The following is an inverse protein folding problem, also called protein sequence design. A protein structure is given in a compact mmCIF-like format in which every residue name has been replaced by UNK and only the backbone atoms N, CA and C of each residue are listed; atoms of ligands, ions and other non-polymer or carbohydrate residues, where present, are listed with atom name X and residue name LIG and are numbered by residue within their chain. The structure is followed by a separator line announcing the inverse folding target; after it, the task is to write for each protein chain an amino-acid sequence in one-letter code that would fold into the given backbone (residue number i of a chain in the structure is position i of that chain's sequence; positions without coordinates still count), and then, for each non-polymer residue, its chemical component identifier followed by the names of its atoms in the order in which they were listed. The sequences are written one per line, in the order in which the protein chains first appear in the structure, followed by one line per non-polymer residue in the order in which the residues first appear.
data_IF_728065678149
#
_entry.id   IF_728065678149
#
_cell.length_a   1.000
_cell.length_b   1.000
_cell.length_c   1.000
_cell.angle_alpha   90.00
_cell.angle_beta   90.00
_cell.angle_gamma   90.00
#
_symmetry.space_group_name_H-M   'P 1'
#
loop_
_entity.id
_entity.type
_entity.pdbx_description
1 polymer ?
#
# COMPACT_ATOMS: atom_id res chain seq x y z
N UNK A 1 -3.45 29.67 -1.90
CA UNK A 1 -3.95 28.54 -1.24
C UNK A 1 -5.50 27.84 -1.23
N UNK A 2 -5.96 28.63 -1.81
CA UNK A 2 -7.70 28.06 -2.24
C UNK A 2 -7.81 27.65 -3.40
N UNK A 3 -6.71 28.11 -4.66
CA UNK A 3 -7.07 27.99 -6.33
C UNK A 3 -6.35 26.60 -6.17
N UNK A 4 -4.64 26.22 -5.76
CA UNK A 4 -4.06 25.35 -5.34
C UNK A 4 -5.03 24.03 -4.61
N UNK A 5 -5.72 24.16 -3.52
CA UNK A 5 -6.61 22.74 -3.08
C UNK A 5 -7.79 23.38 -3.93
N UNK A 6 -8.03 23.41 -5.47
CA UNK A 6 -9.12 23.04 -6.21
C UNK A 6 -8.73 22.60 -7.59
N UNK A 7 -7.69 23.16 -7.74
CA UNK A 7 -6.65 22.42 -8.22
C UNK A 7 -6.48 20.91 -8.17
N UNK A 8 -5.78 20.97 -7.22
CA UNK A 8 -5.39 19.36 -6.79
C UNK A 8 -6.93 18.36 -6.40
N UNK A 9 -7.89 18.88 -6.36
CA UNK A 9 -9.10 18.34 -5.72
C UNK A 9 -9.91 17.83 -7.51
N UNK A 10 -9.56 19.11 -7.98
CA UNK A 10 -9.83 18.47 -9.86
C UNK A 10 -9.13 17.41 -10.12
N UNK A 11 -7.92 17.53 -10.06
CA UNK A 11 -6.82 16.61 -11.01
C UNK A 11 -7.35 14.92 -9.99
N UNK A 12 -7.69 15.07 -8.41
CA UNK A 12 -7.87 13.96 -7.95
C UNK A 12 -9.19 13.42 -8.50
N UNK A 13 -10.62 14.47 -8.56
CA UNK A 13 -11.68 13.62 -9.03
C UNK A 13 -11.41 13.44 -10.34
N UNK A 14 -10.61 13.74 -11.37
CA UNK A 14 -10.28 13.09 -13.21
C UNK A 14 -9.55 11.74 -12.69
N UNK A 15 -8.48 12.03 -12.06
CA UNK A 15 -8.09 10.66 -11.91
C UNK A 15 -9.26 9.57 -11.49
N UNK A 16 -9.94 9.43 -10.35
CA UNK A 16 -11.11 8.83 -9.88
C UNK A 16 -12.15 8.40 -10.99
N UNK A 17 -11.99 8.68 -11.47
CA UNK A 17 -12.78 9.09 -12.68
C UNK A 17 -12.59 8.05 -13.86
N UNK A 18 -11.14 8.10 -14.06
CA UNK A 18 -10.43 7.63 -15.20
C UNK A 18 -9.71 5.67 -14.71
N UNK A 19 -9.74 6.09 -13.45
CA UNK A 19 -9.84 4.37 -12.64
C UNK A 19 -10.76 3.45 -12.61
N UNK A 20 -10.56 2.45 -13.75
CA UNK A 20 -11.77 1.52 -13.53
C UNK A 20 -12.51 0.90 -11.90
N UNK A 21 -13.92 1.93 -11.44
CA UNK A 21 -14.33 1.56 -10.50
C UNK A 21 -14.03 -0.09 -9.75
N UNK A 22 -14.43 -0.71 -10.42
CA UNK A 22 -14.54 -2.23 -10.02
C UNK A 22 -12.93 -2.60 -9.73
N UNK A 23 -12.20 -2.48 -10.39
CA UNK A 23 -10.73 -2.63 -9.60
C UNK A 23 -9.98 -2.13 -8.89
N UNK A 24 -10.71 -0.73 -8.66
CA UNK A 24 -10.30 -0.10 -7.63
C UNK A 24 -11.09 -0.42 -5.93
N UNK A 25 -12.23 -0.99 -6.11
CA UNK A 25 -12.87 -1.27 -5.03
C UNK A 25 -12.45 -2.49 -4.61
N UNK A 26 -11.83 -3.58 -5.41
CA UNK A 26 -11.30 -4.84 -5.09
C UNK A 26 -10.35 -4.50 -4.65
N UNK A 27 -9.41 -3.32 -4.97
CA UNK A 27 -8.21 -3.18 -4.05
C UNK A 27 -8.53 -2.61 -2.87
N UNK A 28 -9.44 -1.57 -2.51
CA UNK A 28 -9.75 -1.20 -1.08
C UNK A 28 -10.49 -2.59 -0.69
N UNK A 29 -10.93 -3.45 -0.91
CA UNK A 29 -11.49 -4.48 -0.07
C UNK A 29 -10.43 -5.89 0.24
N UNK A 30 -9.13 -5.39 -0.86
CA UNK A 30 -8.13 -5.99 -0.25
C UNK A 30 -7.40 -6.04 0.76
N UNK A 31 -6.94 -4.24 0.45
CA UNK A 31 -6.28 -3.56 1.19
C UNK A 31 -7.11 -3.69 3.17
N UNK A 32 -8.99 -3.66 3.26
CA UNK A 32 -8.70 -4.22 4.34
C UNK A 32 -9.23 -5.17 4.70
N UNK A 33 -9.32 -6.25 4.10
CA UNK A 33 -9.06 -7.51 4.28
C UNK A 33 -7.69 -8.36 4.52
N UNK A 34 -6.85 -7.65 3.85
CA UNK A 34 -5.81 -8.18 4.34
C UNK A 34 -5.45 -7.18 6.12
N UNK A 35 -5.50 -5.90 6.34
CA UNK A 35 -5.16 -5.41 7.55
C UNK A 35 -5.98 -6.20 8.23
N UNK A 36 -7.34 -6.60 8.05
CA UNK A 36 -8.18 -8.06 9.30
C UNK A 36 -7.45 -9.25 9.00
N UNK A 37 -6.77 -10.15 7.66
CA UNK A 37 -5.68 -10.91 8.20
C UNK A 37 -4.64 -10.65 8.99
N UNK A 38 -4.33 -9.72 8.82
CA UNK A 38 -2.88 -9.71 9.73
C UNK A 38 -2.78 -9.78 10.96
N UNK A 39 -4.28 -9.47 12.06
CA UNK A 39 -4.59 -10.23 12.91
C UNK A 39 -3.76 -11.63 13.23
N UNK A 40 -3.82 -12.51 12.59
CA UNK A 40 -3.79 -13.68 12.22
C UNK A 40 -2.47 -14.54 11.73
N UNK A 41 -1.35 -14.75 12.77
CA UNK A 41 0.03 -14.89 12.52
C UNK A 41 -0.26 -16.77 11.86
N UNK A 42 0.65 -17.06 11.03
CA UNK A 42 1.04 -18.13 10.83
C UNK A 42 2.16 -19.06 11.45
N UNK A 43 1.44 -20.30 11.72
CA UNK A 43 2.35 -21.13 12.57
C UNK A 43 3.32 -21.97 11.46
N UNK A 44 4.53 -21.75 11.39
CA UNK A 44 5.48 -22.04 10.83
C UNK A 44 6.44 -23.14 11.30
N UNK A 45 6.89 -24.06 11.05
CA UNK A 45 7.77 -25.12 11.47
C UNK A 45 9.22 -24.88 11.67
N UNK A 46 9.44 -23.40 11.40
CA UNK A 46 10.25 -22.51 11.57
C UNK A 46 10.37 -21.53 12.58
N UNK A 47 11.49 -21.56 14.12
CA UNK A 47 11.40 -20.72 14.80
C UNK A 47 11.52 -19.11 14.25
N UNK A 48 12.72 -19.23 13.46
CA UNK A 48 12.94 -18.03 13.05
C UNK A 48 12.44 -17.18 11.89
N UNK A 49 11.26 -17.56 11.44
CA UNK A 49 10.89 -16.90 10.38
C UNK A 49 9.20 -16.94 10.76
N UNK A 50 8.52 -15.55 10.82
CA UNK A 50 6.99 -15.27 11.02
C UNK A 50 6.58 -14.60 10.09
N UNK A 51 5.25 -14.96 9.61
CA UNK A 51 4.03 -14.51 8.60
C UNK A 51 2.89 -14.57 9.32
N UNK A 52 2.22 -13.61 8.95
CA UNK A 52 0.82 -13.37 8.79
C UNK A 52 -0.10 -13.62 7.43
N UNK A 53 -1.24 -13.85 8.30
CA UNK A 53 -2.46 -14.25 7.03
C UNK A 53 -2.77 -13.42 5.69
N UNK A 54 -2.04 -12.34 5.97
CA UNK A 54 -2.20 -10.80 5.34
C UNK A 54 -1.83 -11.09 4.07
N UNK A 55 -0.64 -11.70 4.00
CA UNK A 55 0.22 -12.05 2.63
C UNK A 55 -1.03 -13.01 1.49
N UNK A 56 -2.24 -13.67 1.61
CA UNK A 56 -2.87 -14.26 1.00
C UNK A 56 -3.24 -12.89 -0.09
N UNK A 57 -3.64 -12.25 0.63
CA UNK A 57 -4.22 -10.68 -0.23
C UNK A 57 -3.07 -9.55 -0.84
N UNK A 58 -2.68 -10.16 -0.08
CA UNK A 58 -1.12 -8.74 -0.24
C UNK A 58 -0.67 -8.47 -1.80
N UNK A 59 -1.22 -9.67 -2.55
CA UNK A 59 -0.10 -9.57 -4.24
C UNK A 59 -1.06 -9.03 -4.79
N UNK A 60 -1.98 -8.78 -5.19
CA UNK A 60 -3.33 -8.28 -5.44
C UNK A 60 -2.88 -6.66 -5.21
N UNK A 61 -3.01 -6.12 -4.00
CA UNK A 61 -2.77 -4.66 -3.73
C UNK A 61 -1.35 -4.35 -4.66
N UNK A 62 -0.12 -4.84 -4.67
CA UNK A 62 0.71 -4.88 -5.48
C UNK A 62 0.65 -4.80 -6.53
N UNK A 63 -0.01 -6.07 -6.94
CA UNK A 63 -0.36 -5.93 -8.70
C UNK A 63 -1.21 -4.40 -9.06
N UNK A 64 -1.98 -4.19 -8.42
CA UNK A 64 -2.87 -3.30 -8.69
C UNK A 64 -1.80 -1.45 -8.78
N UNK A 65 -1.10 -1.58 -7.72
CA UNK A 65 -0.52 -0.42 -7.51
C UNK A 65 0.77 -0.29 -8.38
N UNK A 66 0.86 -1.41 -8.70
CA UNK A 66 1.82 -1.38 -10.23
C UNK A 66 1.53 -1.10 -11.66
N UNK A 67 0.28 -1.36 -11.79
CA UNK A 67 -0.69 -0.91 -13.14
C UNK A 67 -0.95 0.57 -12.85
N UNK A 68 -1.33 0.74 -11.35
CA UNK A 68 -1.52 2.43 -11.52
C UNK A 68 -0.23 3.58 -11.72
N UNK A 69 0.53 2.68 -11.15
CA UNK A 69 2.02 3.53 -11.39
C UNK A 69 2.42 3.76 -12.30
N UNK A 70 2.35 2.79 -13.58
CA UNK A 70 2.38 2.52 -14.66
C UNK A 70 2.05 3.14 -15.56
N UNK A 71 0.57 3.86 -15.30
CA UNK A 71 0.03 4.07 -15.98
C UNK A 71 -0.19 5.44 -15.41
N UNK A 72 -0.79 6.05 -14.97
CA UNK A 72 -0.82 6.70 -14.43
C UNK A 72 0.66 7.91 -13.27
N UNK A 73 1.28 7.08 -13.21
CA UNK A 73 2.18 7.65 -12.22
C UNK A 73 2.42 7.74 -10.89
N UNK A 74 3.33 8.05 -10.51
CA UNK A 74 3.94 7.39 -8.99
C UNK A 74 2.76 8.60 -7.63
N UNK A 75 2.72 9.89 -8.02
CA UNK A 75 1.78 10.83 -7.94
C UNK A 75 0.15 10.08 -7.36
N UNK A 76 -0.34 9.90 -8.73
CA UNK A 76 -1.71 9.29 -9.10
C UNK A 76 -1.68 8.25 -7.95
N UNK A 77 -0.51 6.91 -7.98
CA UNK A 77 -0.35 5.81 -6.65
C UNK A 77 -0.65 5.96 -5.45
N UNK A 78 0.08 7.18 -4.99
CA UNK A 78 0.27 7.69 -3.86
C UNK A 78 -1.04 8.43 -3.25
N UNK A 79 -1.77 8.81 -4.21
CA UNK A 79 -3.01 9.57 -4.09
C UNK A 79 -4.29 8.69 -3.72
N UNK A 80 -4.26 7.51 -4.79
CA UNK A 80 -5.23 6.39 -4.72
C UNK A 80 -4.88 5.46 -2.99
N UNK A 81 -3.57 5.54 -2.71
CA UNK A 81 -3.41 4.24 -1.73
C UNK A 81 -3.61 5.39 -0.01
N UNK A 82 -3.22 6.58 -0.50
CA UNK A 82 -3.67 7.66 0.80
C UNK A 82 -5.59 7.42 1.02
N UNK A 83 -5.95 7.43 -0.50
CA UNK A 83 -7.78 7.20 0.01
C UNK A 83 -7.93 6.08 0.18
N UNK A 84 -7.40 4.76 -0.15
CA UNK A 84 -7.55 3.66 0.48
C UNK A 84 -7.09 2.99 1.92
N UNK A 85 -6.42 3.53 2.68
CA UNK A 85 -5.96 4.35 3.80
C UNK A 85 -6.75 4.59 4.89
N UNK A 86 -7.58 6.00 4.31
CA UNK A 86 -8.35 6.30 5.05
C UNK A 86 -9.92 5.82 4.73
N UNK A 87 -10.11 5.14 3.68
CA UNK A 87 -11.47 4.25 3.81
C UNK A 87 -11.30 2.89 4.84
N UNK A 88 -10.14 2.15 4.90
CA UNK A 88 -9.74 1.09 5.39
C UNK A 88 -9.43 1.72 7.26
N UNK A 89 -9.36 2.68 7.73
CA UNK A 89 -8.83 3.14 8.79
C UNK A 89 -10.95 3.23 9.16
N UNK A 90 -11.33 4.02 8.06
CA UNK A 90 -13.07 4.40 8.23
C UNK A 90 -13.53 3.03 8.52
N UNK A 91 -13.24 1.81 7.74
CA UNK A 91 -13.55 0.35 8.47
C UNK A 91 -13.33 0.02 9.65
N UNK A 92 -11.90 0.38 9.76
CA UNK A 92 -11.59 0.01 11.32
C UNK A 92 -12.20 0.33 12.44
N UNK A 93 -12.87 1.47 11.88
CA UNK A 93 -13.28 2.46 13.40
C UNK A 93 -15.02 1.76 13.25
N UNK A 94 -15.12 1.53 12.10
CA UNK A 94 -17.06 0.78 12.21
C UNK A 94 -16.96 -0.64 12.84
N UNK A 95 -15.60 -1.62 12.60
CA UNK A 95 -15.57 -2.61 13.25
C UNK A 95 -15.15 -2.30 15.07
N UNK A 96 -14.47 -1.40 15.10
CA UNK A 96 -14.04 -1.11 16.47
C UNK A 96 -15.63 -0.55 17.21
N UNK A 97 -16.28 0.01 17.05
CA UNK A 97 -17.67 0.10 17.47
C UNK A 97 -18.66 -0.93 17.21
N UNK A 98 -18.82 -1.57 16.19
CA UNK A 98 -19.26 -2.40 16.33
C UNK A 98 -18.77 -3.79 17.69
N UNK A 99 -17.69 -3.82 17.48
CA UNK A 99 -17.09 -4.73 18.74
C UNK A 99 -17.77 -4.21 20.04
N UNK A 100 -17.94 -3.09 20.46
CA UNK A 100 -18.18 -2.73 21.22
C UNK A 100 -19.88 -2.68 21.66
N UNK A 101 -20.71 -2.98 20.70
CA UNK A 101 -22.14 -2.82 20.65
C UNK A 101 -22.77 -4.57 21.48
N UNK A 102 -23.40 -4.57 22.74
CA UNK A 102 -23.18 -5.88 22.96
C UNK A 102 -24.36 -6.66 22.53
N UNK A 103 -23.40 -7.63 22.33
CA UNK A 103 -24.43 -8.68 20.70
C UNK A 103 -23.56 -9.86 21.32
N UNK A 104 -23.87 -11.40 20.22
CA UNK A 104 -23.39 -12.64 20.27
C UNK A 104 -22.70 -13.00 18.71
N UNK A 105 -21.37 -13.07 19.00
CA UNK A 105 -21.16 -13.44 17.48
C UNK A 105 -21.72 -14.83 17.13
N UNK A 106 -21.87 -15.26 15.94
CA UNK A 106 -22.78 -16.30 15.33
C UNK A 106 -21.63 -17.81 15.78
N UNK A 107 -20.65 -17.79 15.76
CA UNK A 107 -19.82 -18.47 16.13
C UNK A 107 -19.35 -18.71 17.49
N UNK A 108 -19.91 -17.80 18.60
CA UNK A 108 -20.14 -18.00 19.95
C UNK A 108 -21.42 -18.96 20.39
N UNK A 109 -22.23 -19.62 19.70
CA UNK A 109 -23.42 -20.33 20.01
C UNK A 109 -22.90 -21.66 20.12
N UNK A 110 -22.07 -21.97 20.65
CA UNK A 110 -21.37 -23.17 21.40
C UNK A 110 -21.14 -23.17 22.65
N UNK A 111 -21.96 -24.47 22.89
CA UNK A 111 -22.00 -25.16 24.94
C UNK A 111 -20.49 -24.47 25.41
N UNK A 112 -20.99 -23.75 26.85
CA UNK A 112 -19.31 -23.88 27.70
C UNK A 112 -18.04 -22.82 26.83
N UNK A 113 -18.22 -22.28 25.28
CA UNK A 113 -17.31 -21.60 25.10
C UNK A 113 -17.69 -20.22 24.51
N UNK A 114 -19.08 -19.68 24.77
CA UNK A 114 -20.05 -18.39 24.36
C UNK A 114 -19.12 -17.38 24.54
N UNK A 115 -18.71 -17.21 25.80
CA UNK A 115 -18.00 -15.69 26.77
C UNK A 115 -16.50 -15.78 25.89
N UNK A 116 -15.87 -16.89 25.46
CA UNK A 116 -14.21 -16.68 25.29
C UNK A 116 -14.03 -16.42 23.57
N UNK A 117 -15.14 -16.97 22.58
CA UNK A 117 -15.27 -16.84 21.37
C UNK A 117 -16.00 -15.97 21.45
N UNK A 118 -16.84 -14.86 21.90
CA UNK A 118 -17.14 -13.68 22.11
C UNK A 118 -16.27 -12.62 21.85
N UNK A 119 -15.60 -12.81 22.91
CA UNK A 119 -14.24 -11.80 23.75
C UNK A 119 -12.88 -11.92 22.26
N UNK A 120 -12.92 -13.04 22.15
CA UNK A 120 -11.77 -12.88 21.17
C UNK A 120 -12.51 -12.39 19.55
N UNK A 121 -13.52 -12.81 19.07
CA UNK A 121 -13.81 -11.87 18.13
C UNK A 121 -14.07 -10.57 18.63
N UNK A 122 -14.64 -9.79 19.50
CA UNK A 122 -14.63 -8.34 19.75
C UNK A 122 -12.94 -8.24 19.56
N UNK A 123 -12.11 -8.80 20.17
CA UNK A 123 -10.81 -8.16 20.58
C UNK A 123 -10.08 -8.08 18.77
N UNK A 124 -10.37 -9.44 17.94
CA UNK A 124 -9.67 -9.39 16.36
C UNK A 124 -10.35 -8.22 15.88
N UNK A 125 -11.81 -8.14 16.06
CA UNK A 125 -12.48 -6.96 15.02
C UNK A 125 -11.91 -5.49 15.58
N UNK A 126 -12.18 -6.01 16.61
CA UNK A 126 -11.97 -4.47 17.37
C UNK A 126 -10.58 -4.05 17.58
N UNK A 127 -9.70 -5.14 17.54
CA UNK A 127 -8.28 -4.70 17.27
C UNK A 127 -7.58 -4.34 15.66
N UNK A 128 -8.31 -4.17 14.79
CA UNK A 128 -8.10 -4.11 13.41
C UNK A 128 -7.54 -2.75 13.22
N UNK A 129 -7.63 -1.48 14.48
CA UNK A 129 -7.22 -0.57 13.95
C UNK A 129 -5.87 0.03 14.20
N UNK A 130 -5.01 -0.87 15.01
CA UNK A 130 -3.37 -0.60 15.15
C UNK A 130 -2.97 -1.40 14.31
N UNK A 131 -3.64 -2.43 13.67
CA UNK A 131 -2.71 -2.97 11.87
C UNK A 131 -2.75 -1.77 11.18
N UNK A 132 -3.83 -1.65 10.84
CA UNK A 132 -3.86 -0.45 10.20
C UNK A 132 -3.44 1.20 10.08
N UNK A 133 -3.24 1.40 11.79
CA UNK A 133 -2.17 2.16 12.11
C UNK A 133 -0.70 2.07 11.55
N UNK A 134 -0.51 1.09 12.46
CA UNK A 134 1.04 0.20 11.88
C UNK A 134 1.27 0.50 10.08
N UNK A 135 0.60 0.05 9.46
CA UNK A 135 0.61 -0.05 8.16
C UNK A 135 0.64 1.57 7.32
N UNK A 136 0.07 2.35 7.81
CA UNK A 136 0.23 3.45 7.55
C UNK A 136 1.47 4.34 7.89
N UNK A 137 1.76 3.76 9.20
CA UNK A 137 3.12 4.34 9.53
C UNK A 137 4.52 3.87 8.95
N UNK A 138 3.89 2.57 8.52
CA UNK A 138 5.01 1.68 7.68
C UNK A 138 5.41 2.45 6.25
N UNK A 139 3.75 2.51 5.62
CA UNK A 139 3.67 3.14 4.23
C UNK A 139 4.68 4.83 4.18
N UNK A 140 4.22 5.63 5.02
CA UNK A 140 4.75 6.98 5.50
C UNK A 140 6.59 6.38 5.09
N UNK A 141 7.27 5.27 6.14
CA UNK A 141 8.12 5.33 6.67
C UNK A 141 9.32 4.88 5.44
N UNK A 142 8.49 3.81 4.19
CA UNK A 142 8.99 3.63 3.20
C UNK A 142 8.81 4.61 2.77
N UNK A 143 8.12 5.73 1.85
CA UNK A 143 7.76 6.59 1.08
C UNK A 143 9.14 7.53 1.30
N UNK A 144 9.06 8.03 2.59
CA UNK A 144 10.27 8.97 2.73
C UNK A 144 11.49 8.56 2.74
N UNK A 145 11.78 7.13 2.83
CA UNK A 145 13.29 6.41 2.63
C UNK A 145 13.24 6.22 1.02
N UNK A 146 12.32 6.05 0.69
CA UNK A 146 12.46 6.23 -1.09
C UNK A 146 12.47 7.70 -2.23
N UNK A 147 11.87 8.12 -1.16
CA UNK A 147 12.42 9.73 -1.72
C UNK A 147 14.01 10.07 -1.37
N UNK A 148 14.46 10.06 -0.04
CA UNK A 148 15.79 9.94 0.21
C UNK A 148 16.71 9.14 -0.60
N UNK A 149 16.24 8.00 -1.22
CA UNK A 149 17.37 6.75 -1.49
C UNK A 149 17.69 7.31 -3.23
N UNK A 150 16.31 7.76 -3.81
CA UNK A 150 16.08 8.16 -5.04
C UNK A 150 17.08 9.29 -4.93
N UNK A 151 17.33 10.38 -4.62
CA UNK A 151 18.18 11.58 -4.05
C UNK A 151 19.56 10.94 -3.68
N UNK A 152 19.77 10.68 -3.20
CA UNK A 152 21.25 9.73 -2.80
C UNK A 152 21.49 9.23 -3.89
N UNK A 153 21.15 7.97 -4.63
CA UNK A 153 21.78 7.88 -5.88
C UNK A 153 22.26 8.50 -6.94
N UNK A 154 21.44 9.57 -6.70
CA UNK A 154 21.30 10.75 -7.77
C UNK A 154 22.81 11.46 -7.99
N UNK A 155 23.09 11.80 -6.48
CA UNK A 155 24.41 12.05 -6.14
C UNK A 155 25.33 11.34 -6.29
N UNK A 156 25.27 9.57 -6.68
CA UNK A 156 26.43 8.70 -6.71
C UNK A 156 26.41 8.46 -8.60
N UNK A 157 25.23 8.73 -9.20
CA UNK A 157 25.15 8.28 -10.39
C UNK A 157 25.74 9.73 -11.23
N UNK A 158 26.64 10.95 -10.79
CA UNK A 158 26.79 12.28 -11.36
C UNK A 158 27.51 12.17 -12.93
N UNK A 159 28.42 11.15 -13.46
CA UNK A 159 28.69 11.22 -14.68
C UNK A 159 27.78 10.65 -15.69
N UNK A 160 27.00 9.97 -15.45
CA UNK A 160 25.52 9.66 -16.37
C UNK A 160 23.93 9.66 -15.65
N UNK A 161 23.55 10.42 -15.08
CA UNK A 161 22.31 10.04 -14.10
C UNK A 161 21.17 9.59 -14.90
N UNK A 162 21.35 9.80 -16.34
CA UNK A 162 20.58 8.87 -17.30
C UNK A 162 20.71 7.20 -17.95
N UNK A 163 21.74 7.14 -17.52
CA UNK A 163 22.49 6.08 -18.22
C UNK A 163 21.11 4.69 -17.38
N UNK A 164 21.08 3.88 -18.52
CA UNK A 164 20.47 2.51 -18.15
C UNK A 164 20.72 2.03 -16.89
N UNK A 165 21.91 1.51 -16.07
CA UNK A 165 22.46 1.26 -15.03
C UNK A 165 21.69 2.47 -13.77
N UNK A 166 21.85 3.95 -13.96
CA UNK A 166 21.69 4.26 -12.90
C UNK A 166 20.44 4.22 -12.62
N UNK A 167 19.33 4.49 -14.03
CA UNK A 167 17.78 4.37 -13.80
C UNK A 167 17.69 2.74 -13.29
N UNK A 168 18.11 1.85 -13.49
CA UNK A 168 17.86 0.41 -13.14
C UNK A 168 18.62 0.25 -11.56
N UNK A 169 19.39 0.73 -11.41
CA UNK A 169 19.76 0.86 -10.17
C UNK A 169 18.97 1.50 -8.73
N UNK A 170 18.63 2.68 -9.28
CA UNK A 170 17.75 3.45 -8.61
C UNK A 170 16.08 2.57 -8.74
N UNK A 171 15.79 2.05 -9.72
CA UNK A 171 14.25 1.88 -9.46
C UNK A 171 14.49 0.16 -8.85
N UNK A 172 15.28 -0.72 -8.94
CA UNK A 172 15.15 -1.99 -7.75
C UNK A 172 15.69 -2.29 -6.82
N UNK A 173 16.91 -0.87 -6.60
CA UNK A 173 17.48 -0.87 -5.50
C UNK A 173 16.21 0.06 -4.23
N UNK A 174 15.65 1.42 -4.88
CA UNK A 174 14.84 1.90 -4.28
C UNK A 174 13.45 1.26 -3.86
N UNK A 175 13.15 0.28 -5.01
CA UNK A 175 11.85 -0.45 -4.46
C UNK A 175 12.30 -1.46 -3.38
N UNK A 176 13.31 -2.18 -3.18
CA UNK A 176 13.93 -3.21 -2.77
C UNK A 176 14.19 -2.91 -0.98
N UNK A 177 14.45 -2.11 -0.96
CA UNK A 177 15.06 -1.08 0.55
C UNK A 177 13.21 -1.02 1.04
N UNK A 178 12.79 0.03 -0.04
CA UNK A 178 11.73 0.33 0.32
C UNK A 178 10.61 -0.48 0.76
N UNK A 179 10.32 -1.57 0.10
CA UNK A 179 9.32 -2.82 0.58
C UNK A 179 10.14 -3.24 1.96
N UNK A 180 11.34 -3.82 2.03
CA UNK A 180 12.25 -4.30 3.62
C UNK A 180 11.86 -2.71 4.39
N UNK A 181 11.87 -2.04 4.47
CA UNK A 181 11.31 -0.95 5.24
C UNK A 181 10.19 -0.58 5.70
N UNK A 182 9.44 -0.51 4.74
CA UNK A 182 7.92 -1.04 5.22
C UNK A 182 7.45 -2.22 5.90
N UNK A 183 7.51 -3.46 5.08
CA UNK A 183 7.55 -4.57 5.95
C UNK A 183 8.47 -4.57 7.60
N UNK A 184 9.30 -3.81 7.40
CA UNK A 184 10.26 -4.02 8.72
C UNK A 184 9.62 -2.97 9.78
N UNK A 185 9.14 -1.94 9.71
CA UNK A 185 8.35 -0.77 10.57
C UNK A 185 7.07 -1.54 10.51
N UNK A 186 6.54 -2.29 9.67
CA UNK A 186 5.00 -2.79 10.34
C UNK A 186 5.84 -4.17 11.22
N UNK A 187 6.63 -4.62 11.17
CA UNK A 187 6.90 -6.18 11.60
C UNK A 187 7.07 -6.03 13.00
N UNK A 188 7.75 -4.45 13.24
CA UNK A 188 8.24 -3.65 14.32
C UNK A 188 7.20 -3.10 15.43
N UNK A 189 5.99 -2.55 14.73
CA UNK A 189 5.11 -1.58 15.30
C UNK A 189 3.94 -2.68 15.92
N UNK A 190 3.55 -3.64 14.76
CA UNK A 190 2.43 -4.34 15.07
C UNK A 190 2.72 -5.76 15.71
N UNK A 191 3.93 -6.94 14.97
CA UNK A 191 3.91 -7.89 15.09
C UNK A 191 4.74 -8.26 16.44
N UNK A 192 6.52 -7.10 16.55
CA UNK A 192 6.64 -6.95 17.93
C UNK A 192 5.72 -7.02 18.94
N UNK A 193 4.96 -5.63 19.15
CA UNK A 193 4.37 -5.46 20.03
C UNK A 193 2.96 -6.12 20.78
N UNK A 194 2.23 -6.69 19.47
CA UNK A 194 0.95 -7.15 19.97
C UNK A 194 1.11 -8.59 19.62
N UNK A 195 2.33 -9.27 18.79
CA UNK A 195 2.77 -10.90 18.99
C UNK A 195 3.58 -11.26 19.21
N UNK A 196 4.03 -10.65 19.97
CA UNK A 196 5.53 -10.95 20.63
C UNK A 196 6.78 -11.47 20.06
N UNK A 197 6.56 -11.35 18.15
CA UNK A 197 8.29 -11.56 17.16
C UNK A 197 8.55 -11.14 17.81
N UNK A 198 10.02 -11.45 18.27
CA UNK A 198 11.79 -11.39 17.88
C UNK A 198 12.19 -10.66 17.08
N UNK A 199 12.85 -9.86 16.94
CA UNK A 199 13.41 -8.99 16.28
C UNK A 199 14.64 -9.75 14.96
N UNK A 200 14.73 -11.12 15.38
CA UNK A 200 15.01 -12.60 14.25
C UNK A 200 14.01 -12.14 13.05
N UNK A 201 13.10 -12.69 13.84
CA UNK A 201 11.37 -12.73 13.38
C UNK A 201 11.27 -11.32 12.74
N UNK A 202 11.54 -10.82 12.81
CA UNK A 202 10.66 -8.92 12.28
C UNK A 202 11.79 -8.72 10.98
N UNK A 203 13.10 -9.42 11.19
CA UNK A 203 13.84 -8.69 9.81
C UNK A 203 13.96 -9.97 9.00
N UNK A 204 13.60 -11.06 9.14
CA UNK A 204 13.69 -12.40 7.93
C UNK A 204 12.46 -12.45 7.56
N UNK A 205 11.21 -12.09 8.67
CA UNK A 205 9.92 -11.57 7.72
C UNK A 205 10.19 -10.37 6.39
N UNK A 206 10.95 -9.75 7.36
CA UNK A 206 10.82 -8.57 5.98
C UNK A 206 11.52 -8.55 5.04
N UNK A 207 12.55 -9.48 5.13
CA UNK A 207 13.49 -10.02 3.99
C UNK A 207 12.53 -10.63 3.20
N UNK A 208 11.87 -11.92 4.06
CA UNK A 208 10.93 -12.96 2.71
C UNK A 208 10.16 -11.99 1.87
N UNK A 209 9.19 -10.97 2.86
CA UNK A 209 8.14 -10.41 2.12
C UNK A 209 8.48 -9.41 1.22
N UNK A 210 9.79 -8.90 0.98
CA UNK A 210 10.60 -7.97 -0.17
C UNK A 210 10.71 -8.99 -1.27
N UNK A 211 11.22 -10.40 -0.87
CA UNK A 211 11.54 -11.04 -1.82
C UNK A 211 10.42 -11.72 -2.29
N UNK A 212 9.39 -11.77 -1.72
CA UNK A 212 7.77 -12.47 -2.42
C UNK A 212 7.13 -10.98 -3.40
N UNK A 213 7.43 -9.78 -2.43
CA UNK A 213 6.84 -9.14 -3.30
C UNK A 213 7.26 -8.45 -4.44
N UNK A 214 9.05 -8.75 -4.80
CA UNK A 214 9.69 -8.20 -6.12
C UNK A 214 9.77 -9.26 -6.86
N UNK A 215 9.43 -10.77 -6.59
CA UNK A 215 9.10 -11.82 -7.22
C UNK A 215 7.72 -12.15 -7.90
N UNK A 216 6.54 -11.28 -7.27
CA UNK A 216 5.28 -10.88 -7.47
C UNK A 216 5.32 -9.71 -8.93
N UNK A 217 6.28 -8.89 -8.35
CA UNK A 217 5.95 -7.76 -9.33
C UNK A 217 6.73 -8.47 -10.28
N UNK A 218 8.02 -9.27 -10.66
CA UNK A 218 8.32 -9.46 -12.08
C UNK A 218 7.46 -10.46 -12.33
N UNK A 219 6.55 -11.48 -11.63
CA UNK A 219 5.44 -12.32 -12.49
C UNK A 219 4.63 -11.92 -12.86
N UNK A 220 4.19 -10.66 -12.22
CA UNK A 220 2.78 -10.46 -12.20
C UNK A 220 3.11 -8.48 -13.69
N UNK A 221 4.21 -8.30 -13.48
CA UNK A 221 4.63 -7.30 -14.39
C UNK A 221 4.35 -7.29 -15.79
N UNK A 222 4.20 -8.73 -16.66
CA UNK A 222 3.43 -8.92 -17.73
C UNK A 222 2.13 -8.82 -17.69
N UNK A 223 1.70 -9.21 -16.93
CA UNK A 223 -0.43 -8.59 -16.94
C UNK A 223 -0.66 -7.45 -16.35
N UNK A 224 0.73 -6.54 -15.61
CA UNK A 224 0.59 -5.16 -15.79
C UNK A 224 0.69 -4.46 -16.42
N UNK A 225 1.76 -5.00 -17.26
CA UNK A 225 2.42 -4.35 -19.01
C UNK A 225 0.65 -4.38 -19.88
N UNK A 226 -0.16 -5.58 -19.63
CA UNK A 226 -1.11 -6.09 -20.96
C UNK A 226 -2.56 -5.02 -20.53
N UNK A 227 -2.94 -4.43 -19.44
CA UNK A 227 -3.44 -3.97 -18.37
C UNK A 227 -3.07 -2.56 -19.40
N UNK A 228 -1.97 -2.08 -18.72
CA UNK A 228 -1.49 -0.69 -19.40
C UNK A 228 -1.57 -0.25 -21.22
N UNK A 229 -1.31 -1.27 -21.48
CA UNK A 229 -1.25 -0.94 -22.92
C UNK A 229 -2.90 -1.17 -23.97
N UNK A 230 -3.32 -1.69 -22.75
CA UNK A 230 -5.37 -1.96 -22.99
C UNK A 230 -5.83 -0.57 -22.57
N UNK A 231 -5.16 -0.11 -21.64
CA UNK A 231 -6.26 1.28 -20.85
C UNK A 231 -5.54 2.73 -21.55
N UNK A 232 -4.25 2.71 -22.49
CA UNK A 232 -3.73 3.19 -23.44
C UNK A 232 -4.30 3.49 -24.92
N UNK A 233 -4.78 2.05 -25.47
CA UNK A 233 -5.57 1.87 -26.80
C UNK A 233 -7.25 2.70 -26.34
N UNK A 234 -7.85 1.99 -25.02
CA UNK A 234 -9.21 2.83 -24.96
C UNK A 234 -9.23 4.23 -24.15
N UNK A 235 -8.06 5.18 -24.95
CA UNK A 235 -8.10 6.54 -23.99
C UNK A 235 -7.99 6.71 -22.78
N UNK A 236 -8.26 5.79 -21.81
CA UNK A 236 -8.15 5.95 -20.64
C UNK A 236 -7.38 6.65 -20.02
N UNK A 237 -7.93 8.11 -18.95
CA UNK A 237 -7.06 8.76 -18.56
C UNK A 237 -6.98 9.89 -19.49
N UNK A 238 -7.29 10.25 -20.15
CA UNK A 238 -6.78 11.25 -21.62
C UNK A 238 -7.13 12.46 -20.64
N UNK A 239 -8.46 12.93 -20.61
CA UNK A 239 -8.65 14.48 -19.19
C UNK A 239 -7.63 14.11 -18.23
N UNK A 240 -7.39 12.86 -17.89
CA UNK A 240 -6.52 12.99 -16.39
C UNK A 240 -5.20 13.75 -16.90
N UNK A 241 -4.80 13.02 -17.92
CA UNK A 241 -3.22 13.38 -19.10
C UNK A 241 -3.22 15.00 -19.20
N UNK A 242 -4.48 14.97 -19.97
CA UNK A 242 -4.26 16.58 -20.66
C UNK A 242 -4.58 17.37 -19.21
N UNK A 243 -5.10 17.53 -18.39
CA UNK A 243 -5.58 18.54 -16.95
C UNK A 243 -4.02 18.55 -16.56
N UNK A 244 -3.50 17.60 -16.29
CA UNK A 244 -1.84 17.66 -15.71
C UNK A 244 -0.59 18.22 -16.43
N UNK A 245 -0.86 18.20 -18.29
CA UNK A 245 0.43 18.44 -18.85
C UNK A 245 0.00 19.94 -18.67
N UNK A 246 -1.36 20.74 -19.15
CA UNK A 246 -1.70 21.63 -18.73
C UNK A 246 -1.43 22.80 -17.77
N UNK A 247 -1.37 22.26 -16.68
CA UNK A 247 -1.14 22.76 -15.24
C UNK A 247 0.86 22.76 -14.96
N UNK A 248 1.53 21.62 -15.74
CA UNK A 248 3.04 21.58 -15.75
C UNK A 248 3.23 22.60 -16.96
N UNK A 249 3.04 22.79 -18.12
CA UNK A 249 2.88 24.28 -18.61
C UNK A 249 2.45 25.54 -18.05
N UNK A 250 1.78 25.44 -17.47
CA UNK A 250 1.17 26.90 -16.61
C UNK A 250 2.08 26.97 -15.13
N UNK A 251 2.87 26.00 -14.94
CA UNK A 251 3.94 26.35 -13.77
C UNK A 251 5.25 26.58 -14.44
N UNK A 252 5.41 25.90 -15.81
CA UNK A 252 6.73 26.51 -16.04
C UNK A 252 6.75 27.50 -16.92
N UNK A 253 5.62 28.03 -17.19
CA UNK A 253 5.38 29.58 -17.85
C UNK A 253 4.93 30.77 -16.70
N UNK A 254 5.19 30.36 -15.63
CA UNK A 254 5.12 31.37 -14.85
C UNK A 254 6.71 31.35 -14.21
N UNK A 255 7.61 30.50 -13.91
CA UNK A 255 8.92 30.21 -13.32
C UNK A 255 9.72 30.99 -14.35
N UNK A 256 9.23 30.93 -15.46
CA UNK A 256 10.50 31.62 -16.70
C UNK A 256 9.56 33.54 -16.83
N UNK A 257 8.78 34.02 -16.16
CA UNK A 257 8.36 35.30 -16.43
C UNK A 257 8.99 36.10 -15.47
N UNK A 258 9.51 35.32 -14.21
CA UNK A 258 10.40 36.53 -13.30
C UNK A 258 12.15 36.19 -13.00
#
# INVERSE_FOLDING_TARGET
MKQFLKSEAKEFGLLLKSVPPVMFAFFVCAIIAMNLLANKSINLSVSWLALDSGIIVSWFAFLFMDIITKHYGPKAANELSILSIIISLTFSLLFFLGSLIPGTWGESFVDGAEQSINTALDNTFGGTWYVVLGSTIAFIASSLTNNFLNAWVGLLFKRNPDGKAAYFTRSYVSTSIGQFVDNFVFALLVSHFFFGWSILQCVTCSLTGMLVELACEALFSYIGYRFTVKWKKEGRGEEYFEYRKNREEEHEGADNRD
#
